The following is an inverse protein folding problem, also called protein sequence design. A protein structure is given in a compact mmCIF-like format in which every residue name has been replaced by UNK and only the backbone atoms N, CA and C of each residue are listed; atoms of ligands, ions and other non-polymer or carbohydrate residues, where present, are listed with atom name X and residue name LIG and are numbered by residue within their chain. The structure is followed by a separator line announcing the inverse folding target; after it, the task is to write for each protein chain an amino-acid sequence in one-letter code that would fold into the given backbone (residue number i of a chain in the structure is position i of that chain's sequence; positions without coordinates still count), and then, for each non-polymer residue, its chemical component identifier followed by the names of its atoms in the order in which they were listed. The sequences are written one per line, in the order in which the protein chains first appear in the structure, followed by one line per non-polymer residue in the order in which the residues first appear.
data_IF_750191208880
#
_entry.id   IF_750191208880
#
_cell.length_a   1.000
_cell.length_b   1.000
_cell.length_c   1.000
_cell.angle_alpha   90.00
_cell.angle_beta   90.00
_cell.angle_gamma   90.00
#
_symmetry.space_group_name_H-M   'P 1'
#
loop_
_entity.id
_entity.type
_entity.pdbx_description
1 polymer ?
#
# COMPACT_ATOMS: atom_id res chain seq x y z
N UNK A 1 1.21 -9.18 13.54
CA UNK A 1 0.91 -8.20 12.47
C UNK A 1 1.87 -7.35 11.72
N UNK A 2 2.96 -6.47 12.79
CA UNK A 2 4.23 -6.10 12.42
C UNK A 2 4.99 -7.05 11.19
N UNK A 3 5.12 -8.21 12.13
CA UNK A 3 5.81 -9.77 11.44
C UNK A 3 5.09 -10.26 10.03
N UNK A 4 3.85 -9.97 10.49
CA UNK A 4 3.35 -10.71 9.17
C UNK A 4 3.32 -9.44 8.03
N UNK A 5 3.35 -8.23 8.30
CA UNK A 5 3.40 -7.06 7.41
C UNK A 5 4.65 -7.22 6.78
N UNK A 6 6.07 -7.35 7.55
CA UNK A 6 7.44 -7.66 7.03
C UNK A 6 7.23 -9.28 5.84
N UNK A 7 6.88 -10.39 6.40
CA UNK A 7 7.05 -11.49 5.63
C UNK A 7 6.12 -11.25 4.69
N UNK A 8 4.57 -10.56 4.59
CA UNK A 8 4.04 -10.17 3.05
C UNK A 8 5.31 -9.65 2.29
N UNK A 9 5.66 -8.34 3.19
CA UNK A 9 6.60 -7.31 2.07
C UNK A 9 7.65 -7.95 1.21
N UNK A 10 8.56 -8.90 2.26
CA UNK A 10 9.72 -9.67 1.93
C UNK A 10 8.91 -10.77 0.42
N UNK A 11 7.81 -11.28 0.91
CA UNK A 11 7.53 -12.17 0.31
C UNK A 11 6.78 -11.78 -1.21
N UNK A 12 5.93 -10.27 -1.18
CA UNK A 12 5.87 -9.42 -2.43
C UNK A 12 6.90 -9.60 -3.37
N UNK A 13 8.35 -8.57 -2.44
CA UNK A 13 9.24 -8.54 -3.44
C UNK A 13 10.39 -9.61 -3.76
N UNK A 14 10.38 -10.70 -3.45
CA UNK A 14 11.03 -11.96 -3.74
C UNK A 14 10.39 -12.48 -4.90
N UNK A 15 9.15 -12.98 -4.66
CA UNK A 15 8.31 -13.62 -5.81
C UNK A 15 7.98 -12.68 -7.06
N UNK A 16 8.83 -11.60 -7.60
CA UNK A 16 8.37 -10.75 -8.82
C UNK A 16 8.27 -11.43 -9.94
N UNK A 17 8.23 -12.71 -10.30
CA UNK A 17 7.61 -13.19 -11.55
C UNK A 17 6.32 -13.27 -11.59
N UNK A 18 5.76 -13.37 -13.07
CA UNK A 18 4.55 -13.31 -13.14
C UNK A 18 3.43 -14.00 -12.93
N UNK A 19 3.71 -15.42 -12.03
CA UNK A 19 3.09 -15.82 -11.61
C UNK A 19 2.27 -15.69 -10.27
N UNK A 20 3.13 -14.57 -9.45
CA UNK A 20 3.08 -13.77 -8.31
C UNK A 20 2.55 -13.07 -8.50
N UNK A 21 1.99 -12.17 -9.75
CA UNK A 21 1.73 -11.24 -9.88
C UNK A 21 -0.05 -11.66 -9.56
N UNK A 22 -0.17 -12.68 -10.10
CA UNK A 22 -1.53 -13.47 -10.26
C UNK A 22 -2.00 -13.71 -8.53
N UNK A 23 -1.02 -14.84 -7.76
CA UNK A 23 -1.07 -15.04 -6.76
C UNK A 23 -1.62 -14.20 -5.54
N UNK A 24 -0.78 -12.79 -5.75
CA UNK A 24 -0.82 -11.91 -5.12
C UNK A 24 -2.35 -10.78 -5.17
N UNK A 25 -2.74 -10.52 -6.65
CA UNK A 25 -3.95 -10.16 -7.31
C UNK A 25 -5.08 -11.28 -6.39
N UNK A 26 -4.94 -12.78 -6.54
CA UNK A 26 -5.98 -13.60 -5.90
C UNK A 26 -5.94 -13.38 -4.56
N UNK A 27 -4.93 -13.25 -3.83
CA UNK A 27 -4.67 -12.89 -2.32
C UNK A 27 -4.86 -11.94 -1.50
N UNK A 28 -5.38 -10.58 -2.59
CA UNK A 28 -5.88 -9.37 -2.46
C UNK A 28 -6.62 -9.46 -2.36
N UNK A 29 -7.48 -10.14 -3.13
CA UNK A 29 -8.89 -10.80 -3.47
C UNK A 29 -9.29 -11.24 -2.40
N UNK A 30 -8.96 -12.01 -1.65
CA UNK A 30 -9.12 -12.99 -0.91
C UNK A 30 -9.33 -12.12 0.53
N UNK A 31 -8.08 -11.26 1.05
CA UNK A 31 -7.81 -10.34 1.91
C UNK A 31 -8.94 -9.15 1.77
N UNK A 32 -9.60 -8.70 0.69
CA UNK A 32 -10.63 -7.68 0.85
C UNK A 32 -12.09 -8.25 1.20
N UNK A 33 -12.18 -9.41 0.99
CA UNK A 33 -13.27 -10.65 1.17
C UNK A 33 -13.45 -10.54 2.70
N UNK A 34 -11.96 -10.44 3.48
CA UNK A 34 -11.88 -11.01 4.92
C UNK A 34 -12.39 -9.70 5.72
N UNK A 35 -11.87 -8.51 4.77
CA UNK A 35 -12.45 -7.10 5.63
C UNK A 35 -14.10 -7.17 5.65
N UNK A 36 -14.80 -7.10 4.43
CA UNK A 36 -16.19 -7.55 4.53
C UNK A 36 -16.58 -8.33 5.60
N UNK A 37 -16.39 -9.84 5.29
CA UNK A 37 -16.57 -10.64 6.05
C UNK A 37 -16.34 -10.14 7.89
N UNK A 38 -15.09 -9.90 8.25
CA UNK A 38 -15.04 -9.48 9.70
C UNK A 38 -16.01 -7.84 9.76
N UNK A 39 -16.21 -7.18 8.79
CA UNK A 39 -17.39 -6.09 9.02
C UNK A 39 -18.53 -6.39 9.50
N UNK A 40 -18.92 -7.47 8.65
CA UNK A 40 -20.37 -8.23 8.96
C UNK A 40 -20.22 -8.89 10.39
N UNK A 41 -19.68 -9.26 10.99
CA UNK A 41 -19.12 -10.56 11.88
C UNK A 41 -19.01 -9.27 13.17
N UNK A 42 -18.16 -8.01 13.16
CA UNK A 42 -18.26 -7.37 14.02
C UNK A 42 -19.24 -5.96 14.24
N UNK A 43 -20.31 -5.85 12.73
CA UNK A 43 -21.00 -4.66 13.25
C UNK A 43 -22.08 -5.78 13.89
N UNK A 44 -22.77 -4.70 14.96
CA UNK A 44 -24.16 -5.08 15.60
C UNK A 44 -25.00 -4.70 14.71
N UNK A 45 -26.14 -5.39 14.65
CA UNK A 45 -27.28 -5.04 14.60
C UNK A 45 -27.78 -3.14 14.42
N UNK A 46 -27.53 -2.69 15.65
CA UNK A 46 -27.97 -1.85 15.69
C UNK A 46 -27.27 -0.57 14.69
N UNK A 47 -25.58 -1.25 14.77
CA UNK A 47 -24.67 -0.36 14.18
C UNK A 47 -25.30 -0.58 12.49
N UNK A 48 -25.82 -1.46 11.96
CA UNK A 48 -26.11 -2.17 10.47
C UNK A 48 -27.79 -1.67 10.44
N UNK A 49 -28.33 -1.06 11.38
CA UNK A 49 -29.39 -0.25 11.27
C UNK A 49 -29.68 1.25 11.31
N UNK A 50 -28.25 1.63 11.81
CA UNK A 50 -28.22 3.08 12.05
C UNK A 50 -27.25 3.38 10.47
N UNK A 51 -26.67 2.63 9.86
CA UNK A 51 -25.95 2.66 8.67
C UNK A 51 -26.71 2.70 7.29
N UNK A 52 -28.06 1.77 7.21
CA UNK A 52 -28.90 1.49 6.63
C UNK A 52 -29.95 2.99 6.51
N UNK A 53 -29.79 3.83 7.63
CA UNK A 53 -30.77 5.30 7.91
C UNK A 53 -29.99 6.41 7.63
N UNK A 54 -28.46 5.95 7.18
CA UNK A 54 -27.55 7.25 6.91
C UNK A 54 -27.78 7.83 5.32
N UNK A 55 -28.98 8.71 5.12
CA UNK A 55 -29.24 9.63 4.30
C UNK A 55 -27.71 10.07 3.60
N UNK A 56 -27.80 9.95 2.31
CA UNK A 56 -26.51 10.92 2.06
C UNK A 56 -26.53 12.56 2.12
N UNK A 57 -25.36 12.81 3.53
CA UNK A 57 -25.14 14.25 3.61
C UNK A 57 -24.93 15.14 2.51
N UNK A 58 -25.38 16.25 1.69
CA UNK A 58 -24.85 16.61 0.89
C UNK A 58 -23.98 17.65 1.28
N UNK A 59 -22.66 17.73 1.19
CA UNK A 59 -21.43 18.38 1.47
C UNK A 59 -21.84 19.46 1.15
N UNK A 60 -22.48 20.27 -0.14
CA UNK A 60 -23.19 21.69 -0.26
C UNK A 60 -24.76 21.70 -0.37
N UNK A 61 -25.64 22.39 0.20
CA UNK A 61 -26.64 22.51 0.07
C UNK A 61 -27.32 23.53 -1.01
N UNK A 62 -27.18 22.93 -2.19
CA UNK A 62 -27.47 23.17 -3.36
C UNK A 62 -28.61 24.24 -3.77
N UNK A 63 -29.76 24.36 -2.73
CA UNK A 63 -30.78 25.04 -2.70
C UNK A 63 -30.78 26.49 -2.51
N UNK A 64 -29.12 27.08 -2.40
CA UNK A 64 -29.28 28.46 -2.07
C UNK A 64 -29.12 28.56 -3.24
N UNK A 65 -28.54 27.94 -4.41
CA UNK A 65 -27.55 28.00 -5.12
C UNK A 65 -28.92 28.00 -6.64
N UNK A 66 -29.77 27.22 -6.71
CA UNK A 66 -31.14 27.62 -7.51
C UNK A 66 -32.12 28.94 -7.16
N UNK A 67 -31.92 29.72 -6.31
CA UNK A 67 -32.44 31.04 -5.99
C UNK A 67 -31.61 32.35 -6.14
N UNK A 68 -30.24 32.15 -6.42
CA UNK A 68 -29.74 33.02 -7.04
C UNK A 68 -29.65 33.22 -8.28
N UNK A 69 -29.31 34.83 -8.65
CA UNK A 69 -29.15 35.25 -9.84
C UNK A 69 -27.98 34.17 -10.35
N UNK A 70 -27.66 33.82 -12.43
CA UNK A 70 -26.61 33.16 -12.19
C UNK A 70 -25.39 33.76 -11.70
N UNK A 71 -25.15 35.39 -11.85
CA UNK A 71 -24.41 35.91 -11.96
C UNK A 71 -23.32 36.15 -10.65
N UNK A 72 -24.20 35.94 -9.97
CA UNK A 72 -23.98 36.28 -8.60
C UNK A 72 -23.48 34.72 -7.67
N UNK A 73 -24.21 33.45 -8.37
CA UNK A 73 -23.54 32.40 -8.04
C UNK A 73 -22.36 32.01 -8.47
N UNK A 74 -21.98 32.81 -10.01
CA UNK A 74 -20.35 32.83 -10.72
C UNK A 74 -19.62 33.55 -9.66
N UNK A 75 -19.92 35.20 -9.41
CA UNK A 75 -19.12 35.90 -8.55
C UNK A 75 -18.48 34.78 -7.44
N UNK A 76 -19.17 33.92 -6.67
CA UNK A 76 -19.22 33.52 -5.09
C UNK A 76 -18.38 32.04 -5.43
N UNK A 77 -18.67 31.58 -7.09
CA UNK A 77 -17.74 30.92 -7.29
C UNK A 77 -16.20 31.20 -7.28
N UNK A 78 -16.12 32.17 -8.28
CA UNK A 78 -14.93 32.85 -8.07
C UNK A 78 -13.88 33.58 -6.72
N UNK A 79 -15.05 33.95 -5.67
CA UNK A 79 -14.15 34.08 -4.55
C UNK A 79 -13.55 33.27 -3.95
N UNK A 80 -14.78 31.64 -3.99
CA UNK A 80 -14.33 30.63 -3.62
C UNK A 80 -12.97 30.04 -3.93
N UNK A 81 -12.81 29.97 -5.09
CA UNK A 81 -11.36 29.65 -5.79
C UNK A 81 -10.35 30.64 -5.60
N UNK A 82 -10.69 31.88 -5.58
CA UNK A 82 -9.54 32.55 -5.10
C UNK A 82 -9.13 32.66 -3.23
N UNK A 83 -9.90 32.02 -2.67
CA UNK A 83 -9.89 32.11 -0.91
C UNK A 83 -9.27 30.58 -0.75
N UNK A 84 -9.34 29.45 -1.28
CA UNK A 84 -9.15 27.91 -1.43
C UNK A 84 -7.43 28.14 -1.11
N UNK A 85 -6.52 28.14 -0.54
CA UNK A 85 -5.56 27.62 -0.87
C UNK A 85 -5.23 26.12 -1.32
N UNK A 86 -4.70 25.92 -2.23
CA UNK A 86 -4.69 24.37 -2.75
C UNK A 86 -3.81 23.24 -1.62
N UNK A 87 -3.25 23.93 -0.87
CA UNK A 87 -2.63 23.36 0.18
C UNK A 87 -3.55 22.83 1.09
N UNK A 88 -4.51 23.92 1.34
CA UNK A 88 -5.60 23.50 2.67
C UNK A 88 -6.42 22.39 2.42
N UNK A 89 -7.06 22.28 0.62
CA UNK A 89 -7.59 20.96 0.68
C UNK A 89 -7.15 19.85 0.41
N UNK A 90 -5.81 19.76 0.30
CA UNK A 90 -4.94 18.92 -0.07
C UNK A 90 -4.07 18.10 1.19
N UNK A 91 -4.31 19.27 2.29
CA UNK A 91 -4.07 18.12 3.58
C UNK A 91 -5.04 18.10 4.62
N UNK A 92 -6.48 18.71 4.03
CA UNK A 92 -7.44 17.84 4.55
C UNK A 92 -8.51 16.74 3.92
N UNK A 93 -7.43 16.03 2.81
CA UNK A 93 -7.99 15.31 1.67
C UNK A 93 -7.22 14.17 2.02
N UNK A 94 -5.81 14.10 2.55
CA UNK A 94 -4.93 13.03 2.76
C UNK A 94 -5.08 12.89 4.28
N UNK A 95 -5.95 11.97 4.70
CA UNK A 95 -5.80 10.95 6.01
C UNK A 95 -4.88 10.88 6.80
N UNK A 96 -4.89 11.21 7.65
CA UNK A 96 -3.00 11.10 8.75
C UNK A 96 -2.80 9.15 8.64
N UNK A 97 -3.86 8.74 8.68
CA UNK A 97 -3.40 6.92 8.41
C UNK A 97 -3.17 6.87 7.26
N UNK A 98 -3.24 7.42 6.24
CA UNK A 98 -2.85 7.06 4.59
C UNK A 98 -0.68 7.32 4.63
N UNK A 99 -0.91 8.73 5.74
CA UNK A 99 0.68 9.23 5.59
C UNK A 99 1.35 8.01 6.46
N UNK A 100 0.45 7.61 7.35
CA UNK A 100 1.17 6.62 8.32
C UNK A 100 1.33 5.43 7.89
N UNK A 101 0.87 4.98 6.64
CA UNK A 101 0.96 3.52 6.18
C UNK A 101 2.03 3.88 5.13
N UNK A 102 1.84 4.94 4.16
CA UNK A 102 3.23 5.42 3.34
C UNK A 102 3.95 5.36 3.78
N UNK A 103 4.44 6.05 5.06
CA UNK A 103 5.46 6.07 5.70
C UNK A 103 6.25 4.76 5.97
N UNK A 104 5.34 4.12 6.45
CA UNK A 104 5.29 2.75 7.21
C UNK A 104 5.79 1.70 5.92
N UNK A 105 5.50 2.14 4.54
CA UNK A 105 5.86 1.24 3.38
C UNK A 105 7.38 1.82 3.05
N UNK A 106 7.17 3.07 3.20
CA UNK A 106 8.62 3.53 2.72
C UNK A 106 9.96 3.18 3.58
N UNK A 107 9.49 3.11 4.75
CA UNK A 107 10.95 2.41 5.93
C UNK A 107 10.98 0.87 5.37
N UNK A 108 9.99 0.00 5.10
CA UNK A 108 9.89 -1.34 5.00
C UNK A 108 10.68 -1.80 3.91
N UNK A 109 10.42 -0.72 2.51
CA UNK A 109 11.41 -0.20 1.47
C UNK A 109 12.79 -0.48 1.39
N UNK A 110 13.33 0.68 2.24
CA UNK A 110 14.59 1.40 2.55
C UNK A 110 15.43 -0.10 3.41
N UNK A 111 14.39 -0.49 4.08
CA UNK A 111 15.07 -1.75 5.00
C UNK A 111 15.77 -2.96 3.55
N UNK A 112 14.41 -3.05 3.34
CA UNK A 112 14.53 -4.24 1.72
C UNK A 112 15.93 -4.29 0.95
N UNK A 113 15.89 -2.76 0.66
CA UNK A 113 17.06 -2.21 -0.10
C UNK A 113 18.10 -2.26 -0.07
N UNK A 114 18.46 -1.65 1.40
CA UNK A 114 19.67 -1.69 2.53
C UNK A 114 20.12 -3.17 2.28
N UNK A 115 19.32 -3.96 3.03
CA UNK A 115 19.51 -5.59 2.83
C UNK A 115 19.89 -6.21 1.43
N UNK A 116 19.50 -6.09 0.55
CA UNK A 116 19.46 -6.55 -0.93
C UNK A 116 20.29 -6.12 -1.63
N UNK A 117 20.93 -4.85 -1.59
CA UNK A 117 21.57 -3.66 -2.71
C UNK A 117 23.21 -3.81 -2.00
N UNK A 118 23.75 -3.63 -3.22
CA UNK A 118 25.53 -3.13 -2.89
C UNK A 118 25.36 -1.65 -3.58
N UNK A 119 26.01 -1.12 -3.18
CA UNK A 119 27.08 -0.21 -3.79
C UNK A 119 27.72 -0.16 -4.62
N UNK A 120 27.64 -0.30 -5.83
CA UNK A 120 28.71 -0.63 -7.11
C UNK A 120 29.89 0.83 -6.90
N UNK A 121 30.80 0.56 -7.57
CA UNK A 121 32.13 1.71 -7.64
C UNK A 121 31.96 2.65 -8.12
N UNK A 122 30.87 3.01 -9.22
CA UNK A 122 30.43 3.77 -9.81
C UNK A 122 29.13 4.55 -9.01
N UNK A 123 29.18 4.31 -7.54
CA UNK A 123 28.10 4.82 -6.61
C UNK A 123 26.51 4.10 -6.92
N UNK A 124 26.24 3.49 -8.03
CA UNK A 124 24.71 2.93 -8.08
C UNK A 124 24.65 2.25 -7.01
N UNK A 125 23.54 1.63 -7.14
CA UNK A 125 22.75 1.18 -6.33
C UNK A 125 22.60 -0.29 -6.99
N UNK A 126 23.07 -1.33 -7.21
CA UNK A 126 22.66 -2.48 -7.55
C UNK A 126 22.20 -4.03 -6.93
N UNK A 127 21.49 -4.84 -7.46
CA UNK A 127 21.36 -6.01 -6.71
C UNK A 127 22.02 -6.86 -6.20
N UNK A 128 22.40 -7.94 -5.03
CA UNK A 128 23.38 -8.13 -4.87
C UNK A 128 22.46 -9.79 -5.15
N UNK A 129 23.73 -10.51 -6.07
CA UNK A 129 23.73 -11.58 -6.63
C UNK A 129 22.33 -12.74 -6.25
N UNK A 130 21.37 -12.75 -6.76
CA UNK A 130 20.12 -13.60 -6.27
C UNK A 130 20.01 -15.12 -6.79
N UNK A 131 20.00 -16.22 -5.94
CA UNK A 131 20.41 -17.51 -5.90
C UNK A 131 18.56 -18.19 -5.30
N UNK A 132 18.35 -19.38 -6.53
CA UNK A 132 17.55 -20.00 -6.17
C UNK A 132 17.11 -21.00 -5.08
N UNK A 133 16.29 -20.65 -4.41
CA UNK A 133 16.38 -21.99 -3.63
C UNK A 133 16.27 -23.26 -3.69
N UNK A 134 16.58 -24.09 -2.83
CA UNK A 134 17.03 -25.28 -3.09
C UNK A 134 15.48 -26.12 -3.42
N UNK A 135 14.49 -25.79 -2.11
CA UNK A 135 13.50 -26.28 -2.14
C UNK A 135 12.37 -25.07 -2.15
N UNK A 136 10.90 -25.64 -2.82
CA UNK A 136 9.79 -24.59 -2.18
C UNK A 136 9.04 -24.72 -1.17
N UNK A 137 9.36 -25.11 -0.55
CA UNK A 137 8.63 -25.88 1.20
C UNK A 137 9.23 -24.68 1.70
N UNK A 138 8.94 -23.84 2.63
CA UNK A 138 9.03 -22.60 2.87
C UNK A 138 8.36 -22.81 4.56
N UNK A 139 9.60 -23.06 5.20
CA UNK A 139 9.50 -23.64 6.97
C UNK A 139 8.95 -22.61 7.41
N UNK A 140 7.97 -22.44 8.36
CA UNK A 140 7.11 -21.36 9.29
C UNK A 140 8.49 -20.37 10.06
N UNK A 141 9.88 -21.44 10.43
CA UNK A 141 11.14 -20.49 10.86
C UNK A 141 11.45 -19.82 9.81
N UNK A 142 11.74 -20.04 8.59
CA UNK A 142 12.11 -19.56 7.12
C UNK A 142 11.77 -18.04 7.09
N UNK A 143 10.48 -18.45 7.60
CA UNK A 143 9.42 -17.27 6.79
C UNK A 143 9.11 -16.16 7.74
N UNK A 144 9.56 -16.20 9.49
CA UNK A 144 9.37 -15.29 9.92
C UNK A 144 10.32 -14.77 10.41
N UNK A 145 11.45 -15.42 10.43
CA UNK A 145 13.04 -15.22 11.01
C UNK A 145 13.94 -15.72 9.99
N UNK A 146 14.03 -14.80 8.91
CA UNK A 146 15.31 -15.32 7.73
C UNK A 146 16.90 -15.06 8.05
N UNK A 147 16.70 -14.16 9.08
CA UNK A 147 18.29 -14.03 9.51
C UNK A 147 18.19 -15.17 10.85
N UNK A 148 17.73 -15.99 11.16
CA UNK A 148 17.77 -16.99 12.25
C UNK A 148 17.75 -18.50 11.59
N UNK A 149 16.93 -18.36 10.32
CA UNK A 149 17.13 -19.93 9.51
C UNK A 149 17.18 -19.54 8.30
N UNK A 150 18.84 -19.07 8.03
CA UNK A 150 18.80 -19.05 6.60
C UNK A 150 18.53 -20.21 5.63
N UNK A 151 17.75 -19.78 4.45
CA UNK A 151 17.25 -20.42 3.45
C UNK A 151 18.80 -21.49 2.83
N UNK A 152 19.08 -22.74 2.52
CA UNK A 152 19.70 -23.25 1.56
C UNK A 152 19.30 -22.48 -0.03
N UNK A 153 20.61 -22.08 -0.47
CA UNK A 153 20.58 -21.99 -2.12
C UNK A 153 21.30 -22.63 -2.62
N UNK A 154 20.76 -22.67 -4.69
CA UNK A 154 21.84 -23.49 -5.19
C UNK A 154 22.93 -22.50 -5.43
N UNK A 155 24.25 -23.18 -5.85
CA UNK A 155 25.26 -22.91 -5.48
C UNK A 155 25.57 -21.74 -7.00
N UNK A 156 25.06 -21.90 -7.73
CA UNK A 156 24.50 -20.92 -8.51
C UNK A 156 23.63 -19.64 -9.06
N UNK A 157 24.31 -18.53 -9.03
CA UNK A 157 23.49 -17.73 -8.96
C UNK A 157 22.38 -17.33 -10.48
N UNK A 158 21.07 -17.14 -10.24
CA UNK A 158 20.57 -17.32 -11.52
C UNK A 158 20.32 -15.88 -12.37
N UNK A 159 20.70 -14.71 -10.72
CA UNK A 159 21.07 -13.34 -11.09
C UNK A 159 22.46 -12.57 -11.09
N UNK A 160 22.89 -12.11 -11.55
CA UNK A 160 24.13 -11.21 -11.87
C UNK A 160 24.36 -10.13 -12.80
N UNK A 161 24.24 -9.28 -12.00
CA UNK A 161 24.39 -7.91 -12.92
C UNK A 161 25.58 -7.93 -13.97
N UNK A 162 24.93 -8.24 -15.21
CA UNK A 162 25.86 -7.81 -16.44
C UNK A 162 26.93 -6.56 -16.18
N UNK A 163 28.55 -6.77 -15.89
CA UNK A 163 29.35 -5.71 -16.26
C UNK A 163 29.43 -5.11 -17.29
N UNK A 164 29.53 -3.54 -17.61
CA UNK A 164 29.06 -2.83 -18.80
C UNK A 164 30.31 -3.03 -19.28
N UNK A 165 30.76 -3.53 -20.42
CA UNK A 165 31.74 -3.71 -21.44
C UNK A 165 32.24 -2.30 -21.58
#
# INVERSE_FOLDING_TARGET
WFMTLLAGFTFLMETSGIDSIIVNSTALGFILSIDELLFSSLSTPTGLHMMERLEAMPLYDLSMEEELEDELVLARHEDMKARGSPWSCVTSMIPGKLLLVIIIWLLALADYYHGNCEQSEDGTWVSKRLYVPTSITLSLCEAFFPSLCPQEHHADPVWVMPKGN
#
